data_IF_205816780259
#
_entry.id   IF_205816780259
#
_cell.length_a   1.000
_cell.length_b   1.000
_cell.length_c   1.000
_cell.angle_alpha   90.00
_cell.angle_beta   90.00
_cell.angle_gamma   90.00
#
_symmetry.space_group_name_H-M   'P 1'
#
loop_
_entity.id
_entity.type
_entity.pdbx_description
1 polymer ?
#
# COMPACT_ATOMS: atom_id res chain seq x y z
N UNK A 1 10.82 -63.81 5.92
CA UNK A 1 10.80 -62.73 6.50
C UNK A 1 10.63 -61.16 6.12
N UNK A 2 9.35 -60.73 5.93
CA UNK A 2 8.83 -59.42 5.77
C UNK A 2 8.71 -58.51 6.76
N UNK A 3 9.74 -57.36 6.57
CA UNK A 3 10.03 -56.74 7.46
C UNK A 3 8.69 -55.08 7.15
N UNK A 4 8.05 -54.76 7.88
CA UNK A 4 6.97 -53.88 7.65
C UNK A 4 7.88 -52.56 8.53
N UNK A 5 8.81 -51.57 7.42
CA UNK A 5 8.76 -50.13 7.87
C UNK A 5 7.28 -49.70 8.41
N UNK A 6 7.30 -49.26 9.72
CA UNK A 6 6.47 -48.67 10.31
C UNK A 6 6.59 -47.22 9.63
N UNK A 7 5.83 -46.90 9.31
CA UNK A 7 5.16 -45.03 8.96
C UNK A 7 4.65 -44.89 10.14
N UNK A 8 5.49 -44.16 10.78
CA UNK A 8 4.98 -43.19 12.19
C UNK A 8 4.34 -41.84 11.52
N UNK A 9 3.48 -41.78 11.03
CA UNK A 9 3.38 -40.56 10.63
C UNK A 9 2.21 -39.65 11.69
N UNK A 10 3.31 -39.00 12.34
CA UNK A 10 2.98 -38.00 14.02
C UNK A 10 1.63 -37.26 13.58
N UNK A 11 0.53 -38.04 13.93
CA UNK A 11 -0.59 -36.48 13.80
C UNK A 11 -0.24 -35.53 15.01
N UNK A 12 -0.11 -34.58 14.31
CA UNK A 12 0.56 -33.53 15.00
C UNK A 12 -1.15 -33.06 15.68
N UNK A 13 -1.47 -32.96 17.21
CA UNK A 13 -2.29 -32.36 17.65
C UNK A 13 -3.40 -31.24 17.34
N UNK A 14 -4.24 -31.22 17.50
CA UNK A 14 -5.50 -29.49 17.40
C UNK A 14 -4.49 -28.71 17.80
N UNK A 15 -4.13 -28.85 19.07
CA UNK A 15 -3.20 -28.04 20.24
C UNK A 15 -2.26 -27.50 19.00
N UNK A 16 -1.10 -28.52 18.44
CA UNK A 16 0.07 -27.90 17.56
C UNK A 16 0.31 -27.48 16.42
N UNK A 17 -1.41 -27.25 15.46
CA UNK A 17 -1.63 -26.95 14.78
C UNK A 17 -1.99 -25.53 14.80
N UNK A 18 -2.63 -24.92 15.62
CA UNK A 18 -2.85 -23.81 16.35
C UNK A 18 -1.56 -22.80 16.73
N UNK A 19 -0.82 -23.62 17.41
CA UNK A 19 0.39 -23.51 17.39
C UNK A 19 1.26 -22.64 16.18
N UNK A 20 1.07 -24.05 15.75
CA UNK A 20 2.03 -23.54 14.11
C UNK A 20 1.73 -22.23 13.46
N UNK A 21 0.15 -22.46 13.40
CA UNK A 21 -0.42 -21.30 12.47
C UNK A 21 -0.34 -19.87 13.04
N UNK A 22 -0.10 -19.81 14.34
CA UNK A 22 -0.30 -18.73 15.65
C UNK A 22 1.30 -18.21 15.11
N UNK A 23 2.41 -19.12 15.27
CA UNK A 23 3.51 -18.85 14.62
C UNK A 23 3.93 -18.23 13.30
N UNK A 24 3.11 -19.22 12.23
CA UNK A 24 3.10 -18.61 10.95
C UNK A 24 2.07 -17.10 10.77
N UNK A 25 0.76 -16.51 11.60
CA UNK A 25 0.54 -15.38 11.60
C UNK A 25 1.52 -14.47 11.80
N UNK A 26 2.42 -14.78 13.18
CA UNK A 26 3.29 -13.55 13.58
C UNK A 26 4.27 -13.38 12.50
N UNK A 27 4.85 -14.63 11.52
CA UNK A 27 6.19 -14.51 11.21
C UNK A 27 5.48 -13.34 10.09
N UNK A 28 4.37 -13.76 9.27
CA UNK A 28 3.73 -13.17 8.66
C UNK A 28 3.50 -12.07 8.82
N UNK A 29 3.21 -11.30 9.86
CA UNK A 29 2.72 -10.27 10.11
C UNK A 29 4.05 -9.51 9.86
N UNK A 30 5.84 -9.78 10.65
CA UNK A 30 6.30 -8.94 11.07
C UNK A 30 6.94 -8.93 9.57
N UNK A 31 6.98 -9.79 8.51
CA UNK A 31 7.02 -9.47 7.04
C UNK A 31 6.34 -8.14 6.29
N UNK A 32 5.18 -8.32 6.91
CA UNK A 32 4.20 -7.38 6.61
C UNK A 32 4.85 -5.87 7.06
N UNK A 33 4.59 -6.03 8.18
CA UNK A 33 5.62 -4.63 9.11
C UNK A 33 6.46 -4.66 8.57
N UNK A 34 7.41 -4.89 8.42
CA UNK A 34 9.10 -4.34 7.86
C UNK A 34 8.79 -4.51 5.94
N UNK A 35 7.51 -4.51 5.27
CA UNK A 35 7.61 -4.09 4.38
C UNK A 35 6.64 -3.01 4.38
N UNK A 36 6.14 -2.11 5.03
CA UNK A 36 6.18 -0.72 5.45
C UNK A 36 6.90 -0.38 5.94
N UNK A 37 8.44 -0.46 6.21
CA UNK A 37 9.27 0.40 6.55
C UNK A 37 9.28 1.17 5.84
N UNK A 38 9.17 2.25 4.51
CA UNK A 38 8.66 2.98 4.42
C UNK A 38 7.64 3.80 4.55
N UNK A 39 6.95 3.83 4.59
CA UNK A 39 5.22 4.32 5.17
C UNK A 39 5.87 4.70 6.88
N UNK A 40 5.86 3.74 7.42
CA UNK A 40 6.44 3.62 8.80
C UNK A 40 7.42 5.42 9.07
N UNK A 41 8.54 5.01 8.29
CA UNK A 41 9.29 6.27 8.48
C UNK A 41 8.80 7.39 8.14
N UNK A 42 8.21 7.46 7.10
CA UNK A 42 6.90 8.92 6.80
C UNK A 42 6.01 8.92 7.88
N UNK A 43 5.70 8.19 8.56
CA UNK A 43 4.50 8.40 9.93
C UNK A 43 5.46 8.95 11.04
N UNK A 44 6.66 8.86 10.94
CA UNK A 44 7.86 9.01 11.90
C UNK A 44 8.01 10.15 11.85
N UNK A 45 7.98 10.61 10.60
CA UNK A 45 8.94 11.98 9.99
C UNK A 45 7.29 12.99 10.83
N UNK A 46 6.06 12.27 10.32
CA UNK A 46 5.10 13.43 10.49
C UNK A 46 5.11 13.62 12.21
N UNK A 47 4.97 12.32 13.25
CA UNK A 47 5.14 12.63 14.42
C UNK A 47 6.06 13.52 14.65
N UNK A 48 7.20 13.29 14.24
CA UNK A 48 8.42 13.88 14.61
C UNK A 48 8.27 15.69 14.29
N UNK A 49 7.76 15.84 13.21
CA UNK A 49 7.47 17.49 12.85
C UNK A 49 6.16 17.71 13.40
N UNK A 50 5.17 16.92 14.01
CA UNK A 50 4.27 17.32 15.07
C UNK A 50 5.06 18.68 16.43
N UNK A 51 6.06 17.43 17.14
CA UNK A 51 6.30 18.16 18.43
C UNK A 51 7.77 19.01 18.21
N UNK A 52 8.63 18.66 16.92
CA UNK A 52 9.77 19.16 16.41
C UNK A 52 10.02 20.50 15.93
N UNK A 53 10.08 21.09 16.55
CA UNK A 53 10.64 22.59 15.42
C UNK A 53 11.94 22.19 14.96
N UNK A 54 11.81 22.11 13.45
CA UNK A 54 13.63 21.92 12.77
C UNK A 54 13.69 23.59 11.79
N UNK A 55 13.04 24.54 12.39
CA UNK A 55 13.09 25.91 12.08
C UNK A 55 13.20 25.72 10.30
N UNK A 56 12.21 24.82 9.41
CA UNK A 56 11.60 24.79 8.40
C UNK A 56 10.65 24.97 8.58
N UNK A 57 9.48 25.29 6.94
CA UNK A 57 7.89 24.61 6.93
C UNK A 57 7.66 23.26 7.34
N UNK A 58 6.69 22.88 7.68
CA UNK A 58 6.70 21.75 8.11
C UNK A 58 6.71 20.60 6.87
N UNK A 59 5.86 20.89 6.10
CA UNK A 59 5.85 20.17 4.73
C UNK A 59 7.42 20.48 3.80
N UNK A 60 8.12 20.93 4.23
CA UNK A 60 9.35 21.02 3.21
C UNK A 60 10.43 20.30 4.71
N UNK A 61 10.26 20.56 5.74
CA UNK A 61 10.88 19.55 6.39
C UNK A 61 10.65 17.73 6.31
N UNK A 62 9.05 17.88 5.74
CA UNK A 62 8.65 15.99 5.51
C UNK A 62 9.48 15.85 4.21
N UNK A 63 9.56 16.79 3.16
CA UNK A 63 10.12 16.60 2.14
C UNK A 63 11.55 15.83 1.91
N UNK A 64 12.29 16.79 2.73
CA UNK A 64 13.38 16.36 3.31
C UNK A 64 13.51 15.22 4.14
N UNK A 65 12.90 14.72 4.84
CA UNK A 65 12.83 14.03 5.58
C UNK A 65 12.92 12.27 4.66
N UNK A 66 11.69 12.73 3.93
CA UNK A 66 11.32 11.51 2.50
C UNK A 66 12.88 11.28 1.41
N UNK A 67 13.17 12.20 1.35
CA UNK A 67 14.27 12.20 0.39
C UNK A 67 15.50 11.24 1.20
N UNK A 68 15.72 11.88 2.38
CA UNK A 68 16.65 11.32 3.13
C UNK A 68 16.39 10.02 3.33
N UNK A 69 15.01 9.07 3.56
CA UNK A 69 14.75 7.80 4.06
C UNK A 69 15.17 7.09 2.71
N UNK A 70 14.63 7.74 1.64
CA UNK A 70 14.43 7.19 0.42
C UNK A 70 15.90 6.73 0.10
N UNK A 71 17.31 8.18 -0.21
CA UNK A 71 18.40 7.61 -0.16
C UNK A 71 19.46 6.88 0.79
N UNK A 72 18.71 6.51 2.13
CA UNK A 72 19.34 5.62 3.15
C UNK A 72 18.56 4.45 2.77
N UNK A 73 17.30 3.95 2.56
CA UNK A 73 17.27 2.80 1.40
C UNK A 73 17.83 1.99 0.43
N UNK A 74 17.99 2.99 -0.15
CA UNK A 74 18.94 2.53 -1.96
C UNK A 74 20.18 2.66 -1.38
N UNK A 75 20.86 3.25 -0.34
CA UNK A 75 22.53 3.20 0.24
C UNK A 75 22.58 1.75 0.84
N UNK A 76 21.46 1.44 1.62
CA UNK A 76 21.63 0.17 2.43
C UNK A 76 21.08 -0.97 1.41
N UNK A 77 20.47 -1.02 0.02
CA UNK A 77 20.25 -1.91 -0.68
C UNK A 77 18.78 -2.56 0.09
N UNK A 78 18.39 -1.72 0.92
CA UNK A 78 17.32 -1.68 1.58
C UNK A 78 15.88 -2.47 0.36
N UNK A 79 16.08 -1.12 -0.52
CA UNK A 79 15.80 -1.17 -2.03
C UNK A 79 16.85 -1.31 -3.15
N UNK A 80 15.59 -1.55 -4.69
CA UNK A 80 16.69 -1.70 -5.21
C UNK A 80 16.74 -0.74 -6.37
N UNK A 81 17.30 -0.36 -7.54
CA UNK A 81 17.35 0.34 -8.89
C UNK A 81 15.91 0.50 -9.30
N UNK A 82 15.32 -1.07 -9.40
CA UNK A 82 13.84 -1.54 -9.97
C UNK A 82 12.89 -0.73 -9.27
N UNK A 83 12.91 -1.19 -7.74
CA UNK A 83 12.26 -0.57 -7.06
C UNK A 83 12.31 1.05 -6.69
N UNK A 84 13.32 2.07 -7.03
CA UNK A 84 13.22 3.18 -6.70
C UNK A 84 12.86 3.61 -7.97
N UNK A 85 12.82 3.67 -9.25
CA UNK A 85 11.92 3.63 -10.59
C UNK A 85 10.33 3.61 -10.43
N UNK A 86 10.27 2.29 -9.90
CA UNK A 86 8.58 2.01 -9.23
C UNK A 86 8.00 2.94 -8.04
N UNK A 87 8.78 3.56 -7.54
CA UNK A 87 8.77 4.69 -6.05
C UNK A 87 9.00 5.99 -6.95
N UNK A 88 9.81 6.43 -7.58
CA UNK A 88 9.26 7.85 -8.24
C UNK A 88 8.11 7.82 -9.60
N UNK A 89 7.71 6.51 -9.68
CA UNK A 89 6.34 6.32 -10.47
C UNK A 89 5.14 6.84 -10.02
N UNK A 90 5.10 6.18 -8.80
CA UNK A 90 4.41 6.51 -7.68
C UNK A 90 4.23 7.81 -6.81
N UNK A 91 5.29 8.41 -6.76
CA UNK A 91 5.55 9.61 -6.41
C UNK A 91 4.95 11.04 -7.04
N UNK A 92 5.12 10.42 -8.34
CA UNK A 92 4.79 11.80 -9.66
C UNK A 92 3.22 11.44 -9.93
N UNK A 93 2.53 9.91 -10.01
CA UNK A 93 1.54 9.52 -9.64
C UNK A 93 0.43 10.14 -9.04
N UNK A 94 0.94 10.24 -7.71
CA UNK A 94 0.10 10.28 -6.78
C UNK A 94 0.23 12.07 -6.13
N UNK A 95 1.69 12.92 -6.72
CA UNK A 95 1.37 14.10 -6.53
C UNK A 95 0.41 14.77 -7.30
N UNK A 96 0.37 14.13 -8.40
CA UNK A 96 -0.57 14.35 -9.77
C UNK A 96 -2.09 14.22 -9.07
N UNK A 97 -2.70 13.17 -8.41
CA UNK A 97 -3.36 13.00 -7.91
C UNK A 97 -4.34 14.01 -6.70
N UNK A 98 -3.04 14.15 -6.01
CA UNK A 98 -2.88 15.23 -5.01
C UNK A 98 -3.19 16.62 -5.41
N UNK A 99 -2.60 17.21 -6.25
CA UNK A 99 -2.66 18.52 -6.97
C UNK A 99 -4.49 18.29 -7.69
N UNK A 100 -4.69 17.22 -7.83
CA UNK A 100 -6.29 17.09 -8.47
C UNK A 100 -7.50 17.30 -7.31
N UNK A 101 -7.12 16.81 -6.33
CA UNK A 101 -7.94 16.47 -5.68
C UNK A 101 -8.37 17.77 -4.40
N UNK A 102 -7.18 17.93 -4.67
CA UNK A 102 -7.14 19.69 -3.78
C UNK A 102 -7.57 20.95 -4.01
N UNK A 103 -7.87 20.62 -5.55
CA UNK A 103 -8.24 21.39 -6.52
C UNK A 103 -9.64 21.47 -6.63
N UNK A 104 -10.29 19.94 -6.65
CA UNK A 104 -11.71 20.05 -6.36
C UNK A 104 -12.69 20.15 -4.82
N UNK A 105 -11.79 20.55 -3.84
CA UNK A 105 -11.92 20.60 -2.92
C UNK A 105 -11.59 19.07 -1.77
N UNK A 106 -11.50 18.06 -2.30
CA UNK A 106 -11.71 16.88 -1.72
C UNK A 106 -10.94 17.03 0.14
N UNK A 107 -9.72 17.82 0.46
CA UNK A 107 -9.10 18.16 1.16
C UNK A 107 -7.47 19.02 1.09
N UNK A 108 -7.48 19.27 2.19
CA UNK A 108 -6.27 20.52 2.19
C UNK A 108 -5.32 20.43 2.88
N UNK A 109 -3.99 20.62 2.54
CA UNK A 109 -2.82 20.89 3.18
C UNK A 109 -2.48 22.18 4.04
N UNK A 110 -3.15 21.92 5.17
CA UNK A 110 -3.25 23.45 5.98
C UNK A 110 -1.81 24.02 6.52
N UNK A 111 -0.46 23.04 6.24
CA UNK A 111 0.63 23.85 6.92
C UNK A 111 1.40 24.75 5.66
N UNK A 112 2.11 25.28 6.10
CA UNK A 112 3.78 26.02 5.35
C UNK A 112 4.41 25.32 4.63
N UNK A 113 4.56 25.51 3.35
CA UNK A 113 5.37 24.37 2.60
C UNK A 113 5.93 25.61 1.53
N UNK A 114 7.27 26.13 1.46
CA UNK A 114 7.66 26.76 -0.02
C UNK A 114 7.33 25.49 -1.35
N UNK A 115 8.07 24.42 -0.73
CA UNK A 115 8.08 23.58 -1.78
C UNK A 115 6.85 22.48 -2.26
N UNK A 116 5.94 23.41 -2.78
CA UNK A 116 4.59 22.84 -3.39
C UNK A 116 4.23 23.26 -4.55
N UNK A 117 3.00 22.55 -5.16
CA UNK A 117 2.64 22.87 -6.59
C UNK A 117 1.09 23.31 -6.46
N UNK A 118 0.88 24.46 -6.22
CA UNK A 118 -0.23 24.83 -5.93
C UNK A 118 -0.65 24.37 -4.21
N UNK A 119 -1.75 24.14 -3.93
CA UNK A 119 -1.67 24.09 -2.47
C UNK A 119 -1.37 22.74 -2.01
N UNK A 120 -0.39 22.01 -2.53
CA UNK A 120 -0.27 20.50 -2.55
C UNK A 120 1.54 20.89 -2.42
N UNK A 121 1.86 20.29 -1.44
CA UNK A 121 3.12 20.30 -0.84
C UNK A 121 3.83 18.84 -1.06
N UNK A 122 5.45 19.20 -2.05
CA UNK A 122 5.93 17.93 -2.22
C UNK A 122 6.19 16.50 -1.91
N UNK A 123 5.83 16.74 -0.89
CA UNK A 123 6.31 15.60 0.41
C UNK A 123 5.02 14.81 0.13
N UNK A 124 3.96 15.30 -0.04
CA UNK A 124 2.54 14.31 -0.15
C UNK A 124 2.66 13.09 -1.25
N UNK A 125 3.63 13.40 -2.46
CA UNK A 125 3.60 12.30 -3.38
C UNK A 125 4.67 11.16 -2.79
N UNK A 126 5.32 11.30 -1.77
CA UNK A 126 5.80 10.21 -1.26
C UNK A 126 4.87 8.76 -0.64
N UNK A 127 3.57 10.11 0.46
CA UNK A 127 3.03 8.83 0.51
C UNK A 127 1.87 7.95 -0.39
N UNK A 128 2.16 8.17 -1.73
CA UNK A 128 1.95 7.18 -2.40
C UNK A 128 3.00 6.38 -3.03
N UNK A 129 4.54 6.80 -3.16
CA UNK A 129 5.21 6.21 -3.29
C UNK A 129 5.80 4.60 -1.48
N UNK A 130 5.33 5.28 -0.94
CA UNK A 130 5.18 4.12 0.19
C UNK A 130 4.35 3.17 0.01
N UNK A 131 3.47 3.44 -0.56
CA UNK A 131 2.90 1.75 -1.50
C UNK A 131 2.99 1.45 -2.33
N UNK A 132 3.97 1.97 -2.90
CA UNK A 132 4.84 1.20 -4.35
C UNK A 132 5.54 0.32 -3.83
N UNK A 133 6.17 1.32 -2.77
CA UNK A 133 7.34 0.48 -1.82
C UNK A 133 7.04 -0.61 -0.81
N UNK A 134 5.70 -0.74 -0.24
CA UNK A 134 5.49 -2.04 0.71
C UNK A 134 4.82 -2.53 -0.78
N UNK A 135 4.35 -2.36 -1.59
CA UNK A 135 3.76 -3.83 -3.00
C UNK A 135 5.34 -4.49 -3.03
N UNK A 136 6.29 -3.93 -4.16
CA UNK A 136 7.66 -3.49 -4.07
C UNK A 136 8.09 -4.99 -2.65
N UNK A 137 8.34 -4.26 -1.62
CA UNK A 137 8.94 -5.14 -0.73
C UNK A 137 8.35 -6.74 -0.14
N UNK A 138 6.86 -6.42 0.07
CA UNK A 138 6.06 -7.48 0.29
C UNK A 138 6.08 -8.29 -0.93
N UNK A 139 6.34 -8.20 -2.50
CA UNK A 139 6.78 -8.91 -3.29
C UNK A 139 7.90 -9.77 -3.00
N UNK A 140 9.06 -8.97 -2.80
CA UNK A 140 10.40 -9.56 -2.34
C UNK A 140 11.04 -10.16 -1.05
N UNK A 141 10.18 -10.02 0.04
CA UNK A 141 10.01 -10.23 1.44
C UNK A 141 9.63 -11.95 1.31
N UNK A 142 8.04 -11.82 0.77
CA UNK A 142 7.21 -12.88 0.79
C UNK A 142 7.42 -13.65 -0.23
N UNK A 143 8.51 -13.80 -1.29
CA UNK A 143 8.30 -14.34 -2.40
C UNK A 143 6.66 -14.51 -3.09
N UNK A 144 6.52 -13.23 -3.44
CA UNK A 144 4.60 -13.43 -3.80
C UNK A 144 4.68 -13.93 -5.20
N UNK A 145 3.84 -15.08 -5.64
CA UNK A 145 3.57 -15.69 -6.88
C UNK A 145 2.25 -15.55 -6.77
N UNK A 146 1.59 -14.78 -8.31
CA UNK A 146 0.07 -14.48 -8.52
C UNK A 146 -0.26 -15.56 -9.29
N UNK A 147 -1.13 -16.12 -9.29
CA UNK A 147 -2.18 -16.47 -10.53
C UNK A 147 -2.00 -15.87 -11.44
N UNK A 148 -1.67 -16.39 -13.01
CA UNK A 148 -2.17 -16.21 -13.88
C UNK A 148 -3.37 -15.29 -14.43
N UNK A 149 -2.83 -13.84 -14.24
CA UNK A 149 -3.59 -12.85 -14.68
C UNK A 149 -3.93 -12.44 -16.29
N UNK A 150 -5.17 -12.43 -16.74
CA UNK A 150 -5.30 -11.80 -18.33
C UNK A 150 -4.73 -10.31 -17.88
N UNK A 151 -3.98 -9.88 -18.70
CA UNK A 151 -3.03 -8.68 -18.37
C UNK A 151 -3.79 -7.36 -18.86
N UNK A 152 -3.94 -7.67 -19.95
CA UNK A 152 -5.12 -6.29 -20.44
C UNK A 152 -6.26 -6.28 -19.75
N UNK A 153 -7.13 -7.17 -19.56
CA UNK A 153 -8.60 -6.74 -18.69
C UNK A 153 -7.91 -6.34 -17.97
N UNK A 154 -7.02 -6.68 -16.55
CA UNK A 154 -7.08 -6.16 -15.48
C UNK A 154 -5.84 -5.08 -15.28
N UNK A 155 -5.08 -4.36 -16.43
CA UNK A 155 -5.22 -3.23 -16.70
C UNK A 155 -5.54 -2.20 -17.09
N UNK A 156 -6.81 -2.92 -17.97
CA UNK A 156 -8.06 -1.67 -18.43
C UNK A 156 -9.04 -1.28 -17.11
N UNK A 157 -9.16 -2.78 -15.98
CA UNK A 157 -9.96 -2.73 -14.77
C UNK A 157 -9.18 -1.45 -13.94
N UNK A 158 -7.71 -1.49 -13.74
CA UNK A 158 -7.13 -0.71 -13.47
C UNK A 158 -7.05 1.16 -13.35
N UNK A 159 -7.06 1.28 -14.55
CA UNK A 159 -7.09 2.51 -15.23
C UNK A 159 -8.69 2.62 -15.48
N UNK A 160 -9.53 2.18 -15.35
CA UNK A 160 -11.09 2.33 -14.93
C UNK A 160 -11.01 3.09 -13.89
N UNK A 161 -10.76 2.31 -12.50
CA UNK A 161 -10.43 2.58 -11.50
C UNK A 161 -9.92 4.01 -11.08
N UNK A 162 -8.70 4.06 -11.79
CA UNK A 162 -8.20 5.44 -11.66
C UNK A 162 -8.55 6.25 -12.49
N UNK A 163 -9.15 6.37 -13.63
CA UNK A 163 -10.22 7.38 -14.13
C UNK A 163 -11.00 7.63 -13.37
N UNK A 164 -12.21 6.56 -13.11
CA UNK A 164 -12.97 6.82 -12.10
C UNK A 164 -12.87 7.85 -10.71
N UNK A 165 -11.95 7.21 -10.02
CA UNK A 165 -11.57 8.28 -8.84
C UNK A 165 -11.44 9.57 -9.17
N UNK A 166 -10.66 10.01 -10.62
CA UNK A 166 -10.62 11.20 -10.95
C UNK A 166 -12.23 11.62 -11.37
N UNK A 167 -12.96 11.26 -11.90
CA UNK A 167 -14.11 12.05 -12.82
C UNK A 167 -15.58 11.35 -11.51
N UNK A 168 -15.10 11.47 -10.48
CA UNK A 168 -16.33 10.56 -9.42
C UNK A 168 -16.91 11.95 -8.97
N UNK A 169 -16.42 13.25 -9.32
CA UNK A 169 -16.62 14.21 -8.68
C UNK A 169 -17.52 14.68 -9.43
N UNK A 170 -17.65 14.74 -10.95
CA UNK A 170 -18.97 14.91 -11.73
C UNK A 170 -19.50 14.08 -12.14
N UNK A 171 -19.09 12.74 -12.79
CA UNK A 171 -19.78 11.75 -12.64
C UNK A 171 -20.28 10.67 -11.92
N UNK A 172 -21.37 9.41 -11.74
CA UNK A 172 -21.57 8.70 -10.63
C UNK A 172 -20.13 7.96 -10.22
N UNK A 173 -19.95 8.14 -8.83
CA UNK A 173 -19.24 7.05 -8.16
C UNK A 173 -19.26 5.99 -9.22
N UNK A 174 -18.66 4.83 -9.99
CA UNK A 174 -18.92 3.68 -10.65
C UNK A 174 -17.75 2.70 -9.72
N UNK A 175 -17.23 2.93 -8.27
CA UNK A 175 -16.36 2.23 -7.98
C UNK A 175 -16.76 0.78 -7.11
N UNK A 176 -18.58 0.15 -7.29
CA UNK A 176 -19.28 -1.04 -6.66
C UNK A 176 -19.24 -1.61 -7.87
N UNK A 177 -19.70 -0.40 -9.06
CA UNK A 177 -20.02 -1.41 -10.23
C UNK A 177 -18.43 -1.59 -10.84
N UNK A 178 -17.52 -1.52 -10.80
CA UNK A 178 -16.18 -1.74 -11.12
C UNK A 178 -15.29 -2.48 -9.98
N UNK A 179 -16.00 -2.84 -8.83
CA UNK A 179 -15.77 -3.58 -7.78
C UNK A 179 -16.05 -5.51 -7.95
N UNK A 180 -17.62 -5.17 -8.97
CA UNK A 180 -18.40 -6.30 -9.38
C UNK A 180 -17.40 -6.84 -10.55
N UNK A 181 -16.72 -5.70 -11.29
CA UNK A 181 -15.84 -6.32 -12.17
C UNK A 181 -14.86 -7.14 -12.21
N UNK A 182 -14.30 -6.24 -10.99
CA UNK A 182 -12.93 -7.13 -10.26
C UNK A 182 -12.98 -8.21 -9.67
N UNK A 183 -14.28 -8.49 -9.15
CA UNK A 183 -14.80 -9.89 -8.61
C UNK A 183 -14.86 -10.76 -9.70
N UNK A 184 -15.23 -10.59 -10.58
CA UNK A 184 -15.85 -11.87 -12.06
C UNK A 184 -14.34 -12.25 -12.27
N UNK A 185 -13.58 -11.01 -12.73
CA UNK A 185 -12.02 -11.02 -13.18
C UNK A 185 -10.79 -11.76 -11.90
N UNK A 186 -10.87 -11.22 -11.06
CA UNK A 186 -9.86 -11.74 -9.94
C UNK A 186 -10.73 -12.88 -9.01
N UNK A 187 -11.90 -12.72 -8.46
CA UNK A 187 -12.55 -13.36 -7.40
C UNK A 187 -12.46 -14.71 -7.53
N UNK A 188 -11.72 -15.83 -8.70
CA UNK A 188 -10.89 -16.98 -9.02
C UNK A 188 -9.39 -17.33 -8.56
N UNK A 189 -8.98 -16.05 -8.29
CA UNK A 189 -7.15 -15.83 -8.16
C UNK A 189 -6.71 -15.51 -6.78
N UNK A 190 -5.89 -16.26 -7.04
CA UNK A 190 -5.18 -16.05 -5.47
C UNK A 190 -3.56 -15.40 -5.50
N UNK A 191 -3.28 -15.42 -4.88
CA UNK A 191 -1.69 -14.77 -4.51
C UNK A 191 -1.36 -16.10 -2.92
N UNK A 192 0.26 -16.81 -3.78
CA UNK A 192 0.70 -17.46 -3.02
C UNK A 192 1.95 -16.52 -2.52
N UNK A 193 2.59 -17.28 -1.42
CA UNK A 193 3.49 -16.31 -0.29
C UNK A 193 3.95 -17.09 0.47
N UNK A 194 5.30 -17.23 0.71
CA UNK A 194 6.33 -17.82 1.62
C UNK A 194 6.23 -17.43 2.94
N UNK A 195 6.19 -17.96 3.75
CA UNK A 195 6.34 -17.65 5.33
C UNK A 195 6.74 -18.87 6.34
N UNK A 196 7.89 -18.91 6.87
CA UNK A 196 8.44 -19.90 7.47
C UNK A 196 9.31 -20.67 6.66
N UNK A 197 9.57 -20.99 5.14
CA UNK A 197 9.66 -21.66 4.43
C UNK A 197 9.03 -22.41 4.01
N UNK A 198 7.49 -22.41 4.22
CA UNK A 198 6.16 -22.67 3.67
C UNK A 198 5.48 -22.08 2.94
N UNK A 199 4.71 -22.40 1.78
CA UNK A 199 4.01 -21.89 0.70
C UNK A 199 2.95 -21.69 1.45
N UNK A 200 1.71 -20.76 1.64
CA UNK A 200 0.72 -20.11 1.97
C UNK A 200 -0.54 -19.40 0.68
N UNK A 201 -0.67 -19.68 0.62
CA UNK A 201 -2.09 -19.37 -0.41
C UNK A 201 -4.07 -18.44 0.02
N UNK A 202 -3.73 -17.25 -0.65
CA UNK A 202 -5.18 -16.65 -0.23
C UNK A 202 -5.76 -15.69 -1.29
N UNK A 203 -6.86 -15.65 -1.30
CA UNK A 203 -7.99 -14.91 -2.58
C UNK A 203 -7.16 -13.88 -2.66
N UNK A 204 -6.66 -13.80 -3.60
CA UNK A 204 -6.37 -12.11 -4.11
C UNK A 204 -7.08 -10.89 -3.89
N UNK A 205 -8.36 -11.04 -3.75
CA UNK A 205 -9.06 -9.48 -3.71
C UNK A 205 -9.29 -9.69 -1.92
N UNK A 206 -8.66 -10.97 -1.25
CA UNK A 206 -9.18 -10.83 0.16
C UNK A 206 -7.66 -10.07 0.62
N UNK A 207 -6.42 -10.54 -0.16
CA UNK A 207 -5.38 -9.72 0.23
C UNK A 207 -5.43 -8.11 -0.24
N UNK A 208 -6.08 -7.84 -1.17
CA UNK A 208 -6.49 -6.61 -1.27
C UNK A 208 -7.23 -5.65 -0.66
N UNK A 209 -8.26 -6.10 0.36
CA UNK A 209 -9.18 -5.54 1.07
C UNK A 209 -8.42 -5.67 2.28
N UNK A 210 -7.13 -6.27 2.83
CA UNK A 210 -6.64 -6.27 3.86
C UNK A 210 -5.78 -5.30 3.45
N UNK A 211 -4.95 -5.15 2.78
CA UNK A 211 -4.53 -3.81 2.23
C UNK A 211 -4.77 -2.57 3.00
N UNK A 212 -6.39 -2.61 2.14
CA UNK A 212 -7.12 -1.31 1.98
C UNK A 212 -7.05 -0.89 3.65
N UNK A 213 -7.50 -2.36 4.09
CA UNK A 213 -7.87 -1.74 5.57
C UNK A 213 -6.48 -1.01 6.38
N UNK A 214 -5.91 -1.40 5.99
CA UNK A 214 -4.54 -1.32 6.84
C UNK A 214 -4.13 0.16 6.19
N UNK A 215 -4.10 0.26 5.35
CA UNK A 215 -4.30 1.94 4.32
C UNK A 215 -4.67 2.73 5.25
N UNK A 216 -6.28 2.43 5.49
CA UNK A 216 -7.33 3.37 6.20
C UNK A 216 -6.54 3.62 7.46
N UNK A 217 -6.04 2.17 8.53
CA UNK A 217 -5.45 2.70 9.23
C UNK A 217 -4.45 4.06 9.74
N UNK A 218 -3.16 3.89 8.52
CA UNK A 218 -2.60 4.57 8.13
C UNK A 218 -3.08 6.29 8.04
N UNK A 219 -3.72 5.99 7.05
CA UNK A 219 -4.98 7.61 6.90
C UNK A 219 -5.01 8.36 8.12
N UNK A 220 -5.58 7.60 8.73
CA UNK A 220 -6.37 7.74 10.80
C UNK A 220 -5.23 8.12 11.17
N UNK A 221 -3.97 7.58 11.35
CA UNK A 221 -2.76 8.25 12.25
C UNK A 221 -1.90 9.47 11.27
N UNK A 222 -2.32 9.28 9.83
CA UNK A 222 -1.71 10.63 9.37
C UNK A 222 -2.43 11.98 8.82
N UNK A 223 -3.39 11.67 9.04
CA UNK A 223 -4.76 13.09 9.50
C UNK A 223 -4.59 13.57 10.87
N UNK A 224 -4.51 12.41 12.06
CA UNK A 224 -4.31 13.18 13.42
C UNK A 224 -3.40 13.71 13.94
N UNK A 225 -1.55 13.62 13.17
CA UNK A 225 -0.56 14.15 13.16
C UNK A 225 -1.06 15.27 12.11
N UNK A 226 -1.60 15.79 11.40
CA UNK A 226 -2.12 17.17 10.79
C UNK A 226 -1.24 16.78 9.36
N UNK A 227 -1.22 15.36 9.05
CA UNK A 227 -0.45 15.51 7.58
C UNK A 227 -1.34 16.21 6.13
N UNK A 228 -2.68 16.18 6.26
CA UNK A 228 -3.87 16.72 5.46
C UNK A 228 -5.01 17.13 6.07
N UNK A 229 -6.28 17.45 5.82
CA UNK A 229 -7.23 17.59 6.70
C UNK A 229 -9.00 17.67 5.57
N UNK A 230 -9.49 16.60 5.85
CA UNK A 230 -10.73 16.46 6.01
C UNK A 230 -11.58 17.40 6.25
N UNK A 231 -12.66 17.98 4.85
CA UNK A 231 -13.69 18.68 5.63
C UNK A 231 -14.65 18.30 6.59
N UNK A 232 -14.82 17.24 6.72
CA UNK A 232 -15.58 16.42 8.19
C UNK A 232 -14.53 17.03 9.18
N UNK A 233 -13.28 17.20 9.42
CA UNK A 233 -12.46 17.54 10.43
C UNK A 233 -12.06 19.21 10.52
N UNK A 234 -12.62 19.95 10.17
CA UNK A 234 -12.94 21.42 9.88
C UNK A 234 -12.66 21.59 11.55
N UNK A 235 -13.53 20.97 12.43
CA UNK A 235 -13.32 21.63 13.57
C UNK A 235 -12.83 20.31 14.70
N UNK A 236 -12.16 19.40 14.22
CA UNK A 236 -11.73 18.86 14.93
C UNK A 236 -10.98 17.70 14.39
N UNK A 237 -9.85 16.57 14.60
CA UNK A 237 -9.42 15.62 14.32
C UNK A 237 -11.14 14.35 14.59
N UNK A 238 -11.26 13.84 13.95
CA UNK A 238 -12.51 12.39 13.46
C UNK A 238 -11.77 11.26 12.98
N UNK A 239 -12.38 9.81 12.81
CA UNK A 239 -11.83 8.72 12.30
C UNK A 239 -12.42 9.43 10.83
N UNK A 240 -11.96 8.94 10.13
CA UNK A 240 -12.04 9.25 8.51
C UNK A 240 -12.88 7.85 8.27
N UNK A 241 -13.45 8.22 7.79
CA UNK A 241 -15.10 7.39 7.30
C UNK A 241 -14.69 6.28 6.50
N UNK A 242 -15.11 4.98 7.00
CA UNK A 242 -15.04 3.81 6.66
C UNK A 242 -15.23 3.55 5.27
N UNK A 243 -16.02 3.98 4.67
CA UNK A 243 -16.35 3.84 2.99
C UNK A 243 -14.89 4.39 2.26
N UNK A 244 -13.76 4.54 2.72
CA UNK A 244 -12.73 4.90 2.36
C UNK A 244 -11.76 3.80 2.03
N UNK A 245 -12.11 2.60 2.89
CA UNK A 245 -11.32 1.12 2.94
C UNK A 245 -11.47 1.01 1.46
N UNK A 246 -12.70 0.81 0.74
CA UNK A 246 -12.99 0.58 -0.73
C UNK A 246 -12.31 1.50 -1.80
N UNK A 247 -11.97 2.45 -0.98
CA UNK A 247 -11.13 3.36 -2.26
C UNK A 247 -9.97 2.85 -2.12
N UNK A 248 -9.36 2.71 -1.34
CA UNK A 248 -8.10 2.56 -0.79
C UNK A 248 -7.65 0.69 -1.14
N UNK A 249 -8.82 -0.23 -1.44
CA UNK A 249 -8.57 -1.78 -1.85
C UNK A 249 -8.76 -1.42 -3.69
N UNK A 250 -9.46 -0.37 -3.72
CA UNK A 250 -9.17 -0.29 -5.29
C UNK A 250 -7.84 0.85 -5.65
N UNK A 251 -6.83 2.01 -4.91
CA UNK A 251 -5.90 2.03 -5.09
C UNK A 251 -4.97 0.64 -5.27
N UNK A 252 -5.14 -0.15 -4.24
CA UNK A 252 -3.75 -1.14 -4.19
C UNK A 252 -4.61 -2.12 -5.09
N UNK A 253 -5.91 -2.17 -5.79
CA UNK A 253 -5.55 -2.96 -7.07
C UNK A 253 -4.99 -2.49 -8.30
N UNK A 254 -5.17 -0.90 -8.39
CA UNK A 254 -4.19 -0.60 -9.51
C UNK A 254 -2.56 -0.57 -9.10
N UNK A 255 -2.05 0.01 -8.16
CA UNK A 255 -0.88 -0.24 -7.59
C UNK A 255 -0.38 -1.67 -7.56
N UNK A 256 -0.99 -2.57 -7.61
CA UNK A 256 -0.41 -3.88 -7.54
C UNK A 256 -0.19 -4.53 -8.91
N UNK A 257 -1.46 -4.32 -10.34
CA UNK A 257 -1.69 -4.41 -10.92
C UNK A 257 -0.29 -3.98 -11.83
N UNK A 258 -0.24 -2.56 -11.78
CA UNK A 258 0.87 -1.56 -12.45
C UNK A 258 2.72 -2.65 -11.78
N UNK A 259 2.81 -2.63 -11.03
CA UNK A 259 3.64 -3.28 -10.44
C UNK A 259 3.74 -4.76 -11.04
N UNK A 260 3.31 -5.32 -10.98
CA UNK A 260 3.01 -6.86 -11.61
C UNK A 260 3.07 -6.33 -13.22
N UNK A 261 3.01 -5.56 -13.74
CA UNK A 261 2.79 -5.08 -15.24
C UNK A 261 4.29 -4.94 -15.86
N UNK A 262 5.05 -3.85 -14.38
CA UNK A 262 6.66 -3.42 -14.58
C UNK A 262 7.35 -5.03 -14.15
N UNK A 263 6.70 -5.56 -13.56
CA UNK A 263 7.90 -6.94 -12.95
C UNK A 263 7.55 -7.94 -14.53
N UNK A 264 6.59 -7.93 -15.08
CA UNK A 264 6.48 -8.95 -16.63
C UNK A 264 7.30 -8.46 -17.89
N UNK A 265 7.16 -6.87 -17.68
CA UNK A 265 7.83 -6.76 -19.29
C UNK A 265 9.84 -6.90 -19.04
N UNK A 266 9.73 -6.68 -18.12
CA UNK A 266 11.35 -6.94 -17.29
C UNK A 266 11.96 -8.11 -17.20
N UNK A 267 11.24 -9.02 -17.20
CA UNK A 267 11.44 -10.54 -17.01
C UNK A 267 11.36 -11.39 -18.53
N UNK A 268 10.74 -10.54 -19.56
CA UNK A 268 10.41 -10.85 -21.06
C UNK A 268 11.67 -9.73 -21.98
#
# INVERSE_FOLDING_TARGET
MTGARSVAGSRAGGADRLLEAGRDLVAFGTQQALSCAFAVAVLAGLALTSVVDVGLPRYDAMLVWCVLVQVVFVATRLETRDELVVICLFHLLGLGLEVFKVAVGSWSYPERGVLRIGDVPLYSGFMYAAVGSYVCQAWRRLDLRVDRLRMLPTLALALAFYVNFFTNHWVVDLRWALLGVAVVLLGRKGVTFRVRGRDRRMPLLVAFALIGFFIWVAENAATLMGAWTYASQADGWSIVHPSKIGSWMVLVVFSFTLVLWLKQRRAG
#
